data_IF_481712205263
#
_entry.id   IF_481712205263
#
_cell.length_a   1.000
_cell.length_b   1.000
_cell.length_c   1.000
_cell.angle_alpha   90.00
_cell.angle_beta   90.00
_cell.angle_gamma   90.00
#
_symmetry.space_group_name_H-M   'P 1'
#
loop_
_entity.id
_entity.type
_entity.pdbx_description
1 polymer ?
#
# COMPACT_ATOMS: atom_id res chain seq x y z
N UNK A 1 15.83 -3.44 -36.79
CA UNK A 1 16.66 -2.73 -36.36
C UNK A 1 16.42 -2.79 -34.42
N UNK A 2 16.77 -3.37 -33.63
CA UNK A 2 16.18 -3.18 -31.95
C UNK A 2 16.44 -1.82 -32.00
N UNK A 3 14.78 -1.39 -31.09
CA UNK A 3 15.11 -0.30 -30.43
C UNK A 3 15.35 -0.55 -29.20
N UNK A 4 15.44 0.40 -28.75
CA UNK A 4 16.52 0.79 -27.68
C UNK A 4 15.97 1.89 -27.18
N UNK A 5 16.57 1.89 -25.81
CA UNK A 5 17.01 3.24 -25.03
C UNK A 5 18.09 3.64 -25.02
N UNK A 6 18.02 5.00 -25.29
CA UNK A 6 19.33 6.12 -25.56
C UNK A 6 20.29 5.66 -24.55
N UNK A 7 21.64 5.26 -24.69
CA UNK A 7 22.91 5.17 -24.09
C UNK A 7 22.93 5.83 -22.99
N UNK A 8 22.78 7.23 -23.67
CA UNK A 8 22.83 8.92 -22.83
C UNK A 8 21.69 8.55 -21.86
N UNK A 9 20.41 8.53 -22.27
CA UNK A 9 19.54 8.34 -21.28
C UNK A 9 19.93 7.41 -20.08
N UNK A 10 20.11 6.05 -20.63
CA UNK A 10 20.68 5.04 -19.33
C UNK A 10 21.52 5.85 -18.42
N UNK A 11 22.36 6.24 -18.86
CA UNK A 11 23.78 6.81 -18.16
C UNK A 11 23.20 7.91 -17.36
N UNK A 12 22.07 8.90 -17.91
CA UNK A 12 22.02 10.45 -16.86
C UNK A 12 20.81 9.59 -16.19
N UNK A 13 19.89 8.71 -16.60
CA UNK A 13 18.53 8.06 -15.53
C UNK A 13 19.54 7.07 -14.06
N UNK A 14 20.94 6.33 -14.92
CA UNK A 14 21.18 5.48 -13.76
C UNK A 14 22.36 6.33 -12.36
N UNK A 15 23.14 7.46 -13.00
CA UNK A 15 23.41 8.76 -12.57
C UNK A 15 21.86 8.82 -11.66
N UNK A 16 21.57 9.54 -11.76
CA UNK A 16 20.67 10.24 -11.18
C UNK A 16 19.93 9.34 -9.67
N UNK A 17 19.79 8.25 -9.98
CA UNK A 17 19.40 6.97 -9.81
C UNK A 17 20.49 6.59 -8.16
N UNK A 18 21.86 6.56 -8.79
CA UNK A 18 22.80 6.19 -7.60
C UNK A 18 22.74 7.30 -6.71
N UNK A 19 22.32 8.27 -6.35
CA UNK A 19 23.21 9.16 -5.78
C UNK A 19 21.64 9.15 -4.52
N UNK A 20 20.55 8.39 -4.88
CA UNK A 20 19.56 8.58 -3.76
C UNK A 20 19.80 7.72 -2.63
N UNK A 21 19.79 7.98 -1.48
CA UNK A 21 20.24 7.61 -0.32
C UNK A 21 19.39 6.11 0.43
N UNK A 22 17.60 6.09 -0.07
CA UNK A 22 17.12 5.06 0.00
C UNK A 22 16.50 4.02 -1.17
N UNK A 23 17.08 3.85 -1.85
CA UNK A 23 17.05 2.67 -3.08
C UNK A 23 17.07 1.59 -2.76
N UNK A 24 16.06 0.29 -2.58
CA UNK A 24 16.20 -0.89 -2.85
C UNK A 24 17.27 -1.48 -3.45
N UNK A 25 17.92 -2.29 -3.13
CA UNK A 25 19.02 -3.30 -3.60
C UNK A 25 17.98 -5.10 -2.84
N UNK A 26 18.32 -5.71 -3.91
CA UNK A 26 18.50 -7.41 -3.46
C UNK A 26 19.81 -7.27 -2.16
N UNK A 27 19.08 -8.39 -1.65
CA UNK A 27 20.52 -8.74 -0.56
C UNK A 27 21.77 -8.53 -1.33
N UNK A 28 22.12 -9.74 -2.05
CA UNK A 28 23.46 -10.16 -2.74
C UNK A 28 23.80 -8.60 -3.36
N UNK A 29 23.50 -7.74 -3.45
CA UNK A 29 24.33 -7.08 -4.16
C UNK A 29 24.13 -5.85 -3.11
N UNK A 30 23.35 -5.73 -1.66
CA UNK A 30 23.64 -4.87 -1.32
C UNK A 30 24.99 -4.24 -0.54
N UNK A 31 25.78 -5.35 -0.14
CA UNK A 31 27.86 -4.74 0.33
C UNK A 31 27.85 -3.96 -0.89
N UNK A 32 27.76 -4.06 -2.01
CA UNK A 32 28.27 -3.62 -3.59
C UNK A 32 27.91 -2.15 -3.36
N UNK A 33 26.32 -2.26 -3.11
CA UNK A 33 25.52 -1.25 -3.54
C UNK A 33 26.06 0.16 -2.13
N UNK A 34 26.74 -0.24 -1.00
CA UNK A 34 27.21 1.03 -0.39
C UNK A 34 27.75 1.96 -1.38
N UNK A 35 28.54 1.88 -2.46
CA UNK A 35 29.52 2.96 -3.22
C UNK A 35 28.59 3.61 -4.23
N UNK A 36 28.53 5.01 -4.35
CA UNK A 36 27.55 5.36 -5.39
C UNK A 36 28.17 4.75 -6.93
N UNK A 37 29.50 4.68 -7.00
CA UNK A 37 29.81 3.90 -8.14
C UNK A 37 29.55 2.67 -8.87
N UNK A 38 29.32 1.77 -7.86
CA UNK A 38 29.31 0.67 -8.22
C UNK A 38 27.67 0.39 -7.98
N UNK A 39 26.46 1.24 -7.30
CA UNK A 39 25.62 1.26 -7.65
C UNK A 39 24.85 1.38 -9.08
N UNK A 40 25.49 2.66 -9.61
CA UNK A 40 25.42 2.74 -10.92
C UNK A 40 25.41 1.84 -11.71
N UNK A 41 26.60 1.49 -11.90
CA UNK A 41 26.86 0.39 -12.87
C UNK A 41 25.82 -0.90 -12.45
N UNK A 42 25.63 -1.51 -11.51
CA UNK A 42 24.79 -2.53 -10.80
C UNK A 42 22.93 -1.74 -12.05
N UNK A 43 22.21 -0.90 -11.67
CA UNK A 43 21.35 -0.30 -12.46
C UNK A 43 21.24 -0.07 -13.65
N UNK A 44 23.08 0.58 -14.53
CA UNK A 44 23.14 0.55 -15.51
C UNK A 44 22.91 -1.17 -16.16
N UNK A 45 23.96 -2.17 -15.45
CA UNK A 45 23.54 -3.97 -15.99
C UNK A 45 22.26 -4.18 -16.21
N UNK A 46 21.34 -3.81 -15.09
CA UNK A 46 19.89 -4.51 -15.17
C UNK A 46 19.11 -3.77 -16.27
N UNK A 47 19.43 -2.39 -16.31
CA UNK A 47 18.54 -1.36 -17.16
C UNK A 47 18.79 -1.97 -18.88
N UNK A 48 20.36 -2.35 -19.25
CA UNK A 48 20.73 -3.01 -20.03
C UNK A 48 20.50 -4.30 -20.44
N UNK A 49 20.32 -5.15 -19.33
CA UNK A 49 19.78 -6.89 -19.46
C UNK A 49 18.27 -7.28 -19.37
N UNK A 50 17.30 -6.12 -18.81
CA UNK A 50 16.12 -6.16 -18.54
C UNK A 50 15.46 -5.29 -18.00
N UNK A 51 14.38 -4.68 -18.97
CA UNK A 51 14.10 -3.10 -19.08
C UNK A 51 12.60 -3.45 -18.11
N UNK A 52 12.04 -4.69 -18.01
CA UNK A 52 10.60 -4.69 -17.75
C UNK A 52 10.97 -4.94 -16.49
N UNK A 53 11.69 -5.59 -15.74
CA UNK A 53 12.60 -5.86 -14.21
C UNK A 53 13.12 -4.13 -13.27
N UNK A 54 14.10 -3.66 -14.42
CA UNK A 54 14.17 -2.60 -14.28
C UNK A 54 13.11 -1.71 -13.64
N UNK A 55 12.21 -1.74 -14.36
CA UNK A 55 10.97 -0.49 -14.20
C UNK A 55 10.04 -0.89 -13.02
N UNK A 56 9.47 -2.62 -12.88
CA UNK A 56 9.05 -2.94 -11.94
C UNK A 56 10.11 -2.41 -10.38
N UNK A 57 10.69 -2.37 -10.26
CA UNK A 57 11.73 -2.22 -9.46
C UNK A 57 11.83 -0.80 -9.35
N UNK A 58 12.43 0.22 -10.04
CA UNK A 58 12.83 1.68 -9.54
C UNK A 58 12.13 2.65 -10.99
N UNK A 59 11.03 1.86 -11.41
CA UNK A 59 10.37 2.63 -12.36
C UNK A 59 9.71 3.77 -11.32
N UNK A 60 9.24 3.70 -10.28
CA UNK A 60 8.50 4.41 -9.25
C UNK A 60 9.81 5.89 -9.12
N UNK A 61 10.90 5.38 -9.19
CA UNK A 61 11.60 6.37 -8.87
C UNK A 61 11.81 7.64 -10.19
N UNK A 62 11.28 7.03 -11.48
CA UNK A 62 11.58 7.53 -12.27
C UNK A 62 10.82 9.33 -12.75
N UNK A 63 11.26 9.98 -13.37
CA UNK A 63 10.67 11.18 -13.65
C UNK A 63 9.71 10.97 -14.80
N UNK A 64 8.72 11.66 -15.20
CA UNK A 64 7.96 11.78 -16.38
C UNK A 64 8.39 11.80 -17.28
N UNK A 65 9.69 12.78 -17.56
CA UNK A 65 10.75 12.77 -18.80
C UNK A 65 11.51 11.51 -18.96
N UNK A 66 12.03 10.77 -17.99
CA UNK A 66 13.02 9.72 -18.03
C UNK A 66 11.98 8.58 -18.48
N UNK A 67 10.87 8.76 -18.17
CA UNK A 67 10.20 7.74 -18.57
C UNK A 67 8.90 7.64 -20.12
N UNK A 68 9.73 9.11 -20.19
CA UNK A 68 9.32 9.05 -22.26
C UNK A 68 10.86 8.70 -23.00
N UNK A 69 11.75 8.30 -22.24
CA UNK A 69 12.70 7.78 -22.94
C UNK A 69 12.85 6.13 -23.44
N UNK A 70 11.51 5.40 -22.57
CA UNK A 70 11.21 4.28 -22.71
C UNK A 70 10.02 3.97 -23.31
N UNK A 71 9.52 4.93 -24.55
CA UNK A 71 8.64 4.93 -25.50
C UNK A 71 8.71 4.37 -26.88
N UNK A 72 10.00 4.50 -26.82
CA UNK A 72 10.79 3.71 -27.94
C UNK A 72 10.84 2.00 -28.16
N UNK A 73 10.30 1.67 -26.58
CA UNK A 73 10.18 -0.07 -26.12
C UNK A 73 8.65 -0.31 -26.15
N UNK A 74 7.38 0.79 -26.86
CA UNK A 74 6.27 0.26 -26.13
C UNK A 74 5.89 -1.07 -26.96
N UNK A 75 6.39 -1.89 -28.16
CA UNK A 75 5.95 -2.73 -29.05
C UNK A 75 6.18 -4.30 -28.27
N UNK A 76 7.22 -4.35 -26.60
CA UNK A 76 6.85 -5.24 -25.69
C UNK A 76 5.91 -4.67 -24.92
N UNK A 77 5.05 -5.76 -24.60
CA UNK A 77 4.63 -5.55 -23.90
C UNK A 77 4.06 -5.42 -22.52
N UNK A 78 5.06 -6.10 -21.88
CA UNK A 78 5.69 -5.71 -20.30
C UNK A 78 6.00 -4.06 -19.74
N UNK A 79 7.04 -3.86 -20.64
CA UNK A 79 7.30 -2.25 -20.94
C UNK A 79 6.43 -1.60 -21.14
N UNK A 80 5.17 -1.75 -22.30
CA UNK A 80 4.19 -0.87 -22.29
C UNK A 80 2.92 -1.17 -20.97
N UNK A 81 3.33 -1.78 -20.69
CA UNK A 81 2.17 -2.30 -19.59
C UNK A 81 2.80 -1.60 -18.13
N UNK A 82 3.61 -1.70 -17.45
CA UNK A 82 4.84 -0.76 -17.09
C UNK A 82 4.55 0.55 -16.99
N UNK A 83 4.76 1.18 -17.77
CA UNK A 83 4.98 2.69 -18.04
C UNK A 83 3.57 3.25 -18.50
N UNK A 84 2.55 2.76 -18.74
CA UNK A 84 1.16 3.02 -18.55
C UNK A 84 0.94 2.83 -16.80
N UNK A 85 1.09 1.85 -15.73
CA UNK A 85 0.96 1.84 -14.81
C UNK A 85 1.54 2.49 -13.94
N UNK A 86 2.90 3.08 -14.15
CA UNK A 86 3.53 4.54 -14.01
C UNK A 86 3.16 5.50 -13.90
N UNK A 87 2.58 5.96 -15.26
CA UNK A 87 1.96 6.76 -15.85
C UNK A 87 0.45 7.52 -14.75
N UNK A 88 -0.21 5.84 -14.74
CA UNK A 88 -1.66 6.29 -13.66
C UNK A 88 -1.66 6.34 -12.46
N UNK A 89 -0.03 6.10 -11.63
CA UNK A 89 0.17 6.44 -10.50
C UNK A 89 0.83 7.85 -9.90
N UNK A 90 1.61 8.28 -11.14
CA UNK A 90 1.94 9.47 -10.97
C UNK A 90 0.73 10.82 -11.39
N UNK A 91 0.02 10.27 -12.44
CA UNK A 91 -1.12 11.70 -12.72
C UNK A 91 -1.99 10.68 -13.08
N UNK A 92 -2.62 10.55 -11.98
CA UNK A 92 -4.21 9.26 -12.46
C UNK A 92 -5.07 10.48 -12.79
N UNK A 93 -6.57 9.94 -13.78
CA UNK A 93 -7.38 10.67 -13.94
C UNK A 93 -8.26 10.60 -13.33
N UNK A 94 -9.61 11.44 -13.53
CA UNK A 94 -10.51 11.20 -12.54
C UNK A 94 -11.23 10.19 -12.76
N UNK A 95 -11.40 9.60 -13.50
CA UNK A 95 -11.76 8.44 -13.53
C UNK A 95 -11.28 7.02 -12.39
N UNK A 96 -9.50 7.02 -13.04
CA UNK A 96 -9.25 6.20 -12.04
C UNK A 96 -9.19 6.26 -10.50
N UNK A 97 -9.17 7.77 -10.08
CA UNK A 97 -9.55 7.95 -8.84
C UNK A 97 -10.55 7.81 -8.46
N UNK A 98 -11.89 7.75 -8.67
CA UNK A 98 -13.42 7.40 -9.03
C UNK A 98 -13.33 5.97 -8.74
N UNK A 99 -12.65 5.09 -9.98
CA UNK A 99 -12.56 3.51 -9.90
C UNK A 99 -11.80 3.06 -8.50
N UNK A 100 -10.51 3.61 -7.82
CA UNK A 100 -10.19 3.13 -6.70
C UNK A 100 -10.85 3.79 -5.66
N UNK A 101 -11.62 4.54 -5.42
CA UNK A 101 -12.51 5.01 -4.49
C UNK A 101 -13.86 3.96 -4.21
N UNK A 102 -14.35 3.69 -5.05
CA UNK A 102 -14.97 2.60 -5.69
C UNK A 102 -15.00 1.21 -4.96
N UNK A 103 -13.51 0.73 -5.46
CA UNK A 103 -12.65 -0.36 -5.37
C UNK A 103 -12.92 -0.31 -3.24
N UNK A 104 -12.15 0.67 -2.68
CA UNK A 104 -11.94 0.59 -1.53
C UNK A 104 -13.71 0.63 -0.76
N UNK A 105 -14.76 0.89 -1.25
CA UNK A 105 -15.95 1.30 -0.74
C UNK A 105 -16.89 -0.33 -0.67
N UNK A 106 -16.00 -0.78 -1.87
CA UNK A 106 -17.05 -2.10 -2.04
C UNK A 106 -15.75 -2.96 -1.18
N UNK A 107 -14.40 -3.01 -1.03
CA UNK A 107 -13.71 -4.12 0.09
C UNK A 107 -14.27 -3.98 1.21
N UNK A 108 -14.73 -2.53 1.69
CA UNK A 108 -15.23 -1.95 3.17
C UNK A 108 -16.46 -2.99 3.29
N UNK A 109 -17.62 -2.62 2.66
CA UNK A 109 -18.78 -3.56 2.12
C UNK A 109 -18.91 -5.07 2.25
N UNK A 110 -18.03 -5.31 1.36
CA UNK A 110 -17.79 -7.09 1.16
C UNK A 110 -16.99 -7.38 2.91
N UNK A 111 -16.48 -6.88 3.82
CA UNK A 111 -15.77 -7.16 5.06
C UNK A 111 -17.02 -6.92 5.69
N UNK A 112 -17.36 -5.71 5.58
CA UNK A 112 -18.86 -5.48 6.53
C UNK A 112 -19.76 -6.50 6.69
N UNK A 113 -20.32 -7.14 5.65
CA UNK A 113 -21.23 -8.19 5.23
C UNK A 113 -20.95 -9.50 5.57
N UNK A 114 -19.20 -10.03 5.47
CA UNK A 114 -18.63 -11.11 6.41
C UNK A 114 -18.81 -10.48 7.97
N UNK A 115 -18.64 -9.84 8.32
CA UNK A 115 -19.06 -9.57 9.99
C UNK A 115 -20.11 -9.51 10.46
N UNK A 116 -21.25 -8.99 9.33
CA UNK A 116 -22.80 -9.36 9.63
C UNK A 116 -22.97 -10.79 9.73
N UNK A 117 -22.46 -11.19 8.84
CA UNK A 117 -22.62 -13.03 8.32
C UNK A 117 -22.07 -13.98 9.48
N UNK A 118 -21.09 -13.55 9.81
CA UNK A 118 -20.21 -14.12 10.91
C UNK A 118 -20.86 -14.23 12.66
N UNK A 119 -21.78 -13.14 12.70
CA UNK A 119 -22.50 -13.04 13.83
C UNK A 119 -21.95 -12.18 14.89
N UNK A 120 -20.21 -12.97 14.97
CA UNK A 120 -19.45 -12.38 16.48
C UNK A 120 -19.86 -11.03 16.64
N UNK A 121 -19.21 -10.17 15.23
CA UNK A 121 -18.58 -8.75 15.62
C UNK A 121 -20.06 -7.87 15.96
N UNK A 122 -21.08 -8.20 15.51
CA UNK A 122 -21.82 -7.31 16.15
C UNK A 122 -23.27 -7.99 17.38
N UNK A 123 -22.40 -9.09 17.59
CA UNK A 123 -23.00 -9.60 19.23
C UNK A 123 -23.01 -8.40 20.32
N UNK A 124 -24.34 -8.69 21.06
CA UNK A 124 -24.07 -7.65 22.02
C UNK A 124 -23.41 -7.49 23.06
N UNK A 125 -22.55 -8.47 23.67
CA UNK A 125 -21.19 -8.99 24.71
C UNK A 125 -20.20 -8.12 23.77
N UNK A 126 -19.72 -8.65 22.30
CA UNK A 126 -19.13 -7.91 21.73
C UNK A 126 -18.82 -6.26 21.25
N UNK A 127 -19.92 -5.70 20.96
CA UNK A 127 -20.14 -4.42 21.13
C UNK A 127 -20.18 -4.00 22.50
N UNK A 128 -20.66 -4.30 23.51
CA UNK A 128 -20.40 -4.00 25.23
C UNK A 128 -18.75 -4.18 25.39
N UNK A 129 -18.06 -4.69 25.04
CA UNK A 129 -16.62 -5.09 25.67
C UNK A 129 -15.48 -4.12 24.23
N UNK A 130 -15.88 -3.86 23.05
CA UNK A 130 -15.50 -2.79 22.46
C UNK A 130 -15.93 -1.58 22.97
N UNK A 131 -17.16 -0.97 23.14
CA UNK A 131 -17.59 0.06 23.79
C UNK A 131 -19.18 0.30 25.00
N UNK A 132 -17.93 -0.05 26.12
CA UNK A 132 -19.05 -0.43 27.57
C UNK A 132 -19.20 1.10 28.03
N UNK A 133 -18.96 2.07 27.86
CA UNK A 133 -19.27 3.53 28.35
C UNK A 133 -20.67 3.84 27.39
N UNK A 134 -20.30 3.88 25.82
CA UNK A 134 -21.22 3.81 25.02
C UNK A 134 -22.55 2.90 25.30
N UNK A 135 -22.23 1.59 25.32
CA UNK A 135 -23.07 0.41 24.84
C UNK A 135 -24.14 0.44 26.10
N UNK A 136 -23.87 1.26 27.22
CA UNK A 136 -24.51 1.24 28.60
C UNK A 136 -25.44 2.38 28.65
N UNK A 137 -24.62 3.47 27.90
CA UNK A 137 -25.41 4.67 27.89
C UNK A 137 -26.90 4.66 26.80
N UNK A 138 -26.65 3.58 25.83
CA UNK A 138 -27.72 3.58 25.23
C UNK A 138 -28.51 2.29 24.82
N UNK A 139 -27.82 1.03 25.54
CA UNK A 139 -28.67 -0.11 25.68
C UNK A 139 -28.72 -0.39 27.08
N UNK A 140 -27.52 -0.56 27.85
CA UNK A 140 -27.73 -1.54 29.22
C UNK A 140 -28.51 -0.85 29.92
N UNK A 141 -28.92 0.70 30.09
CA UNK A 141 -29.34 1.86 31.20
C UNK A 141 -30.87 1.56 30.85
N UNK A 142 -31.54 0.58 29.89
CA UNK A 142 -33.05 0.58 29.99
C UNK A 142 -32.91 -1.31 29.90
N UNK A 143 -31.73 -2.26 30.07
CA UNK A 143 -32.17 -3.53 30.81
C UNK A 143 -32.40 -3.54 31.82
N UNK A 144 -33.39 -4.83 32.18
CA UNK A 144 -33.42 -4.98 33.56
C UNK A 144 -32.40 -5.72 34.61
N UNK A 145 -32.32 -5.57 35.67
CA UNK A 145 -31.58 -5.11 36.70
C UNK A 145 -30.62 -7.39 36.09
N UNK A 146 -31.61 -7.92 35.86
CA UNK A 146 -30.87 -9.62 35.30
C UNK A 146 -30.48 -9.47 33.86
N UNK A 147 -30.45 -8.63 33.24
CA UNK A 147 -29.56 -8.55 31.74
C UNK A 147 -28.52 -7.81 31.97
N UNK A 148 -28.33 -6.84 33.63
CA UNK A 148 -27.00 -6.45 33.45
C UNK A 148 -25.92 -7.27 34.12
N UNK A 149 -25.54 -8.56 33.27
CA UNK A 149 -24.44 -8.98 33.86
C UNK A 149 -23.29 -7.99 32.96
N UNK A 150 -22.58 -8.10 33.30
CA UNK A 150 -20.73 -7.61 32.81
C UNK A 150 -20.06 -8.53 31.79
N UNK A 151 -20.08 -7.52 31.16
CA UNK A 151 -19.38 -8.69 30.04
C UNK A 151 -18.38 -9.72 30.28
N UNK A 152 -17.46 -9.62 31.80
CA UNK A 152 -16.55 -10.50 32.46
C UNK A 152 -17.13 -10.66 33.72
N UNK A 153 -16.87 -11.83 34.33
CA UNK A 153 -17.36 -12.55 35.92
C UNK A 153 -16.36 -11.49 36.65
N UNK A 154 -16.89 -10.72 37.47
CA UNK A 154 -16.11 -10.23 38.85
C UNK A 154 -15.49 -8.82 38.45
N UNK A 155 -15.74 -8.25 37.04
CA UNK A 155 -15.61 -7.04 36.76
C UNK A 155 -16.74 -6.19 37.49
N UNK A 156 -15.89 -4.79 38.41
CA UNK A 156 -16.98 -3.82 38.72
C UNK A 156 -17.47 -2.84 37.42
N UNK A 157 -18.61 -2.48 37.57
CA UNK A 157 -18.94 -0.90 36.53
C UNK A 157 -18.55 0.34 36.81
N UNK A 158 -17.47 0.62 37.94
CA UNK A 158 -16.69 1.66 37.48
C UNK A 158 -15.05 1.20 36.97
N UNK A 159 -14.73 -0.33 37.16
CA UNK A 159 -13.35 -0.33 36.23
C UNK A 159 -13.89 -0.66 34.52
N UNK A 160 -14.87 -0.91 34.13
CA UNK A 160 -15.33 -1.13 33.03
C UNK A 160 -15.62 0.48 31.89
N UNK A 161 -16.04 1.35 32.98
CA UNK A 161 -16.43 2.44 32.49
C UNK A 161 -14.63 3.00 32.75
N UNK A 162 -13.40 3.05 33.15
CA UNK A 162 -12.84 3.53 33.13
C UNK A 162 -11.47 3.36 32.17
N UNK A 163 -11.56 2.29 31.72
CA UNK A 163 -10.99 1.21 30.05
C UNK A 163 -10.47 2.00 29.10
N UNK A 164 -11.26 3.38 29.03
CA UNK A 164 -11.04 4.26 27.99
C UNK A 164 -11.08 5.38 28.34
N UNK A 165 -10.36 5.64 29.75
CA UNK A 165 -9.87 7.15 30.16
C UNK A 165 -8.11 7.34 30.11
N UNK A 166 -7.52 6.33 28.75
CA UNK A 166 -5.72 6.66 28.67
C UNK A 166 -6.00 6.72 27.25
#
# INVERSE_FOLDING_TARGET
>A
MERKVSEEAMETITERLSALDNLYFPRALQSSASDPSNRKSILHDLLSRDVPVFLERYGSQLTSDELHEFDALNDDYEVNWHLKHLRSKMSPTSEELKLRSVTVKNRRRAYLNKLVCDGHYFSEDAMREREPYLHHEYLGRFQDLSGRSMARPGERWSETLMRRMK
#
